data_IF_776197460461
#
_entry.id   IF_776197460461
#
_cell.length_a   1.000
_cell.length_b   1.000
_cell.length_c   1.000
_cell.angle_alpha   90.00
_cell.angle_beta   90.00
_cell.angle_gamma   90.00
#
_symmetry.space_group_name_H-M   'P 1'
#
loop_
_entity.id
_entity.type
_entity.pdbx_description
1 polymer ?
#
# COMPACT_ATOMS: atom_id res chain seq x y z
N UNK A 1 -15.02 14.42 -9.95
CA UNK A 1 -14.93 13.24 -10.27
C UNK A 1 -15.22 13.16 -11.69
N UNK A 2 -14.09 12.66 -12.51
CA UNK A 2 -14.34 12.24 -13.93
C UNK A 2 -14.55 10.61 -14.47
N UNK A 3 -14.85 10.38 -15.26
CA UNK A 3 -15.11 9.08 -15.66
C UNK A 3 -14.00 8.23 -16.18
N UNK A 4 -13.08 8.66 -16.22
CA UNK A 4 -11.45 8.15 -15.84
C UNK A 4 -11.36 7.48 -14.68
N UNK A 5 -11.31 8.47 -13.51
CA UNK A 5 -11.49 8.44 -12.13
C UNK A 5 -11.47 6.79 -11.65
N UNK A 6 -13.41 6.95 -12.25
CA UNK A 6 -14.54 5.66 -11.75
C UNK A 6 -13.66 4.47 -12.87
N UNK A 7 -13.15 4.65 -13.40
CA UNK A 7 -12.12 3.30 -14.18
C UNK A 7 -10.96 3.24 -13.85
N UNK A 8 -9.90 4.50 -13.87
CA UNK A 8 -8.65 3.80 -12.57
C UNK A 8 -9.35 3.49 -11.51
N UNK A 9 -9.89 3.32 -10.52
CA UNK A 9 -10.08 3.02 -9.52
C UNK A 9 -10.77 1.63 -9.59
N UNK A 10 -11.60 1.04 -10.88
CA UNK A 10 -11.98 -0.09 -10.61
C UNK A 10 -11.02 -1.05 -11.16
N UNK A 11 -9.94 -0.83 -12.16
CA UNK A 11 -8.44 -1.23 -12.21
C UNK A 11 -7.80 -1.55 -11.55
N UNK A 12 -7.53 -0.48 -10.57
CA UNK A 12 -6.75 -0.81 -9.22
C UNK A 12 -7.48 -1.81 -8.14
N UNK A 13 -8.80 -1.94 -8.18
CA UNK A 13 -9.23 -2.80 -7.17
C UNK A 13 -8.78 -4.39 -7.91
N UNK A 14 -9.13 -4.82 -9.12
CA UNK A 14 -8.93 -5.60 -10.16
C UNK A 14 -7.48 -6.23 -10.20
N UNK A 15 -6.70 -5.26 -10.12
CA UNK A 15 -5.03 -5.38 -10.04
C UNK A 15 -3.90 -5.51 -8.85
N UNK A 16 -5.28 -5.33 -7.58
CA UNK A 16 -4.55 -5.29 -6.68
C UNK A 16 -4.33 -6.62 -5.77
N UNK A 17 -3.40 -6.76 -5.09
CA UNK A 17 -2.87 -8.02 -4.77
C UNK A 17 -3.99 -8.33 -3.06
N UNK A 18 -4.92 -9.44 -3.73
CA UNK A 18 -5.42 -9.81 -2.18
C UNK A 18 -4.83 -10.10 -0.93
N UNK A 19 -5.31 -9.56 -0.19
CA UNK A 19 -5.32 -9.56 1.21
C UNK A 19 -5.20 -10.91 1.83
N UNK A 20 -4.17 -11.53 2.38
CA UNK A 20 -3.74 -13.33 2.46
C UNK A 20 -3.05 -13.78 1.70
N UNK A 21 -2.41 -13.35 0.02
CA UNK A 21 -2.15 -13.67 -0.45
C UNK A 21 -0.58 -14.07 -0.10
N UNK A 22 0.42 -15.13 0.22
CA UNK A 22 1.40 -15.56 0.43
C UNK A 22 1.95 -14.39 -0.51
N UNK A 23 3.60 -13.63 -0.18
CA UNK A 23 4.74 -12.58 -0.61
C UNK A 23 5.92 -13.88 -0.35
N UNK A 24 6.75 -13.70 -1.28
CA UNK A 24 8.34 -14.21 -1.82
C UNK A 24 8.97 -12.73 -0.95
N UNK A 25 10.23 -13.16 -0.24
CA UNK A 25 11.05 -11.32 -0.09
C UNK A 25 11.26 -10.86 -0.95
N UNK A 26 11.19 -11.41 -2.11
CA UNK A 26 11.50 -10.49 -3.85
C UNK A 26 10.32 -9.85 -4.27
N UNK A 27 9.24 -10.75 -3.99
CA UNK A 27 7.67 -9.97 -4.45
C UNK A 27 7.29 -8.68 -3.12
N UNK A 28 7.98 -9.01 -1.81
CA UNK A 28 7.63 -7.73 -1.17
C UNK A 28 8.29 -6.58 -1.16
N UNK A 29 9.87 -6.80 -1.63
CA UNK A 29 10.69 -5.85 -2.26
C UNK A 29 10.28 -4.72 -3.09
N UNK A 30 9.77 -5.96 -4.42
CA UNK A 30 8.99 -5.11 -5.34
C UNK A 30 8.20 -4.75 -5.43
N UNK A 31 7.17 -4.40 -4.60
CA UNK A 31 5.66 -4.28 -4.06
C UNK A 31 6.23 -3.08 -3.47
N UNK A 32 7.07 -2.95 -2.40
CA UNK A 32 7.45 -1.52 -1.63
C UNK A 32 8.46 -0.69 -2.67
N UNK A 33 9.17 -0.94 -3.24
CA UNK A 33 10.09 -0.36 -4.69
C UNK A 33 8.73 0.73 -5.37
N UNK A 34 7.77 -0.17 -6.19
CA UNK A 34 6.99 0.10 -6.84
C UNK A 34 5.67 1.56 -6.30
N UNK A 35 5.69 1.12 -4.89
CA UNK A 35 5.13 2.00 -3.95
C UNK A 35 5.57 3.06 -3.46
N UNK A 36 6.81 3.09 -3.37
CA UNK A 36 7.69 4.43 -3.39
C UNK A 36 7.87 5.57 -4.73
N UNK A 37 7.72 4.75 -6.11
CA UNK A 37 7.87 5.24 -6.95
C UNK A 37 6.80 5.81 -7.80
N UNK A 38 5.67 6.04 -6.97
CA UNK A 38 4.64 6.48 -7.18
C UNK A 38 4.90 8.13 -6.64
N UNK A 39 4.10 9.06 -7.24
CA UNK A 39 4.08 10.51 -7.14
C UNK A 39 3.52 10.57 -5.89
N UNK A 40 2.70 10.55 -5.23
CA UNK A 40 1.72 9.98 -3.93
C UNK A 40 1.47 8.86 -3.10
N UNK A 41 2.47 8.12 -2.88
CA UNK A 41 2.71 6.82 -2.17
C UNK A 41 2.33 7.08 -1.07
N UNK A 42 1.85 7.70 -0.47
CA UNK A 42 1.34 7.45 1.24
C UNK A 42 -0.19 7.75 1.64
N UNK A 43 -1.03 7.64 -0.01
CA UNK A 43 -2.70 7.61 -0.16
C UNK A 43 -2.79 6.24 -1.30
N UNK A 44 -3.40 6.07 -0.71
CA UNK A 44 -4.60 5.12 -2.05
C UNK A 44 -6.32 5.69 -2.78
N UNK A 45 -6.23 5.23 -3.84
CA UNK A 45 -7.38 6.02 -4.41
C UNK A 45 -8.83 5.81 -3.92
N UNK A 46 -8.48 4.77 -2.64
CA UNK A 46 -10.06 4.98 -1.44
C UNK A 46 -9.72 6.03 -0.24
N UNK A 47 -8.80 6.66 -0.39
CA UNK A 47 -8.15 8.00 0.88
C UNK A 47 -7.49 7.13 1.99
N UNK A 48 -7.42 5.92 1.90
CA UNK A 48 -6.55 5.42 3.14
C UNK A 48 -5.17 5.37 3.38
N UNK A 49 -4.72 5.44 4.14
CA UNK A 49 -2.87 4.99 4.20
C UNK A 49 -2.63 3.84 3.43
N UNK A 50 -1.11 4.06 2.95
CA UNK A 50 -0.86 2.76 2.37
C UNK A 50 0.22 2.58 3.50
N UNK A 51 0.95 3.13 4.19
CA UNK A 51 1.69 2.58 4.89
C UNK A 51 1.57 3.28 5.99
N UNK A 52 2.27 2.97 7.28
CA UNK A 52 2.27 3.67 8.64
C UNK A 52 3.94 3.28 9.57
N UNK A 53 4.43 4.34 9.92
CA UNK A 53 5.96 4.35 10.36
C UNK A 53 6.24 4.14 11.92
N UNK A 54 6.26 2.87 12.81
CA UNK A 54 6.47 2.59 13.77
C UNK A 54 8.14 3.07 14.52
N UNK A 55 7.66 4.42 15.06
CA UNK A 55 9.21 4.65 15.62
C UNK A 55 9.33 3.88 16.60
N UNK A 56 11.15 3.49 16.50
CA UNK A 56 11.52 2.66 17.96
C UNK A 56 10.81 2.61 19.62
N UNK A 57 10.30 3.69 19.89
CA UNK A 57 10.17 3.85 21.26
C UNK A 57 8.75 3.57 21.35
N UNK A 58 8.07 3.80 20.20
CA UNK A 58 6.58 2.61 20.36
C UNK A 58 6.54 1.35 20.40
N UNK A 59 7.64 0.55 19.44
CA UNK A 59 7.62 -0.35 19.46
C UNK A 59 7.93 -1.08 20.90
N UNK A 60 9.18 -0.77 21.59
CA UNK A 60 8.71 -1.08 23.11
C UNK A 60 8.55 -1.30 23.81
N UNK A 61 7.47 -0.41 23.66
CA UNK A 61 5.70 -0.22 24.37
C UNK A 61 5.15 -1.58 23.79
N UNK A 62 4.97 -2.59 22.90
CA UNK A 62 4.09 -2.87 22.75
C UNK A 62 4.14 -4.41 22.95
N UNK A 63 5.92 -4.74 23.60
CA UNK A 63 6.45 -5.83 24.07
C UNK A 63 6.40 -6.07 25.06
N UNK A 64 6.43 -5.26 26.16
CA UNK A 64 6.18 -5.14 27.55
C UNK A 64 4.86 -5.71 27.68
#
# INVERSE_FOLDING_TARGET
YSQNDLMVKSMAKSLAIKTGTPLTKDQQEHLVNSLFACKEPSVSPTNRATFVTIPLGDLDRKFV
#
